data_IF_435097556169
#
_entry.id   IF_435097556169
#
_cell.length_a   1.000
_cell.length_b   1.000
_cell.length_c   1.000
_cell.angle_alpha   90.00
_cell.angle_beta   90.00
_cell.angle_gamma   90.00
#
_symmetry.space_group_name_H-M   'P 1'
#
loop_
_entity.id
_entity.type
_entity.pdbx_description
1 polymer ?
#
# COMPACT_ATOMS: atom_id res chain seq x y z
N UNK A 1 -10.06 15.38 -4.76
CA UNK A 1 -11.02 14.62 -5.64
C UNK A 1 -11.12 13.08 -5.34
N UNK A 2 -12.49 12.49 -4.64
CA UNK A 2 -12.21 10.69 -4.70
C UNK A 2 -13.12 10.06 -5.59
N UNK A 3 -12.67 9.61 -6.79
CA UNK A 3 -13.72 8.92 -7.31
C UNK A 3 -13.48 6.88 -7.48
N UNK A 4 -15.16 6.69 -7.70
CA UNK A 4 -15.16 5.25 -7.33
C UNK A 4 -15.12 5.03 -8.81
N UNK A 5 -14.20 4.20 -9.62
CA UNK A 5 -13.68 3.73 -10.76
C UNK A 5 -15.04 2.74 -11.08
N UNK A 6 -15.14 1.78 -10.44
CA UNK A 6 -15.73 0.80 -10.90
C UNK A 6 -16.58 -0.42 -9.74
N UNK A 7 -17.58 -1.33 -9.71
CA UNK A 7 -18.17 -1.79 -8.84
C UNK A 7 -17.06 -2.56 -8.36
N UNK A 8 -16.85 -3.37 -7.24
CA UNK A 8 -15.64 -4.52 -6.27
C UNK A 8 -15.97 -5.99 -6.72
N UNK A 9 -14.90 -6.15 -6.96
CA UNK A 9 -14.85 -7.87 -7.15
C UNK A 9 -15.25 -9.14 -6.24
N UNK A 10 -15.93 -9.65 -5.94
CA UNK A 10 -16.25 -10.46 -5.29
C UNK A 10 -14.84 -11.24 -4.80
N UNK A 11 -15.07 -11.89 -3.40
CA UNK A 11 -14.22 -12.36 -2.94
C UNK A 11 -13.52 -14.06 -3.94
N UNK A 12 -14.47 -14.58 -4.73
CA UNK A 12 -13.89 -15.70 -5.22
C UNK A 12 -13.30 -15.22 -6.81
N UNK A 13 -13.77 -14.36 -7.22
CA UNK A 13 -12.81 -13.38 -8.25
C UNK A 13 -11.49 -12.91 -7.95
N UNK A 14 -11.66 -12.25 -6.60
CA UNK A 14 -10.32 -11.74 -5.96
C UNK A 14 -9.40 -12.52 -5.74
N UNK A 15 -10.22 -14.46 -5.33
CA UNK A 15 -8.92 -14.92 -4.82
C UNK A 15 -8.46 -15.93 -6.35
N UNK A 16 -9.11 -15.79 -7.18
CA UNK A 16 -8.85 -15.97 -8.50
C UNK A 16 -7.58 -15.23 -8.99
N UNK A 17 -7.61 -13.38 -8.90
CA UNK A 17 -6.53 -12.83 -10.00
C UNK A 17 -5.73 -13.06 -8.84
N UNK A 18 -5.53 -12.82 -7.32
CA UNK A 18 -4.51 -12.84 -6.22
C UNK A 18 -4.19 -14.16 -5.71
N UNK A 19 -4.40 -14.94 -6.72
CA UNK A 19 -4.22 -17.01 -6.33
C UNK A 19 -1.95 -16.95 -6.46
N UNK A 20 -1.37 -15.72 -7.20
CA UNK A 20 -0.05 -15.68 -7.12
C UNK A 20 0.25 -14.78 -6.30
N UNK A 21 1.10 -14.65 -5.71
CA UNK A 21 2.07 -13.49 -5.54
C UNK A 21 2.38 -12.39 -6.58
N UNK A 22 2.13 -10.97 -6.76
CA UNK A 22 2.73 -10.23 -7.61
C UNK A 22 4.53 -10.23 -7.17
N UNK A 23 4.70 -10.36 -8.54
CA UNK A 23 6.52 -10.55 -9.10
C UNK A 23 7.15 -9.06 -9.36
N UNK A 24 7.24 -8.03 -8.84
CA UNK A 24 7.74 -6.75 -8.88
C UNK A 24 8.81 -6.73 -9.91
N UNK A 25 9.90 -8.10 -10.24
CA UNK A 25 10.64 -7.62 -11.20
C UNK A 25 10.38 -7.75 -12.35
N UNK A 26 9.11 -8.43 -13.09
CA UNK A 26 8.82 -8.25 -14.61
C UNK A 26 8.24 -6.57 -14.83
N UNK A 27 7.97 -6.13 -14.02
CA UNK A 27 7.77 -4.65 -14.45
C UNK A 27 8.42 -3.72 -14.62
N UNK A 28 8.01 -2.51 -15.23
CA UNK A 28 8.65 -1.49 -16.35
C UNK A 28 9.75 -0.65 -15.10
N UNK A 29 11.05 0.01 -15.45
CA UNK A 29 11.58 1.05 -14.76
C UNK A 29 10.98 2.01 -13.63
N UNK A 30 9.89 2.51 -14.16
CA UNK A 30 8.88 2.96 -13.46
C UNK A 30 8.43 2.92 -12.40
N UNK A 31 7.90 1.82 -12.10
CA UNK A 31 7.81 0.20 -10.84
C UNK A 31 8.57 0.27 -10.30
N UNK A 32 10.22 -0.14 -10.52
CA UNK A 32 11.39 -0.44 -9.95
C UNK A 32 11.77 0.97 -9.02
N UNK A 33 12.02 1.87 -10.09
CA UNK A 33 11.96 3.82 -9.21
C UNK A 33 11.02 3.93 -7.98
N UNK A 34 9.88 3.68 -8.15
CA UNK A 34 9.13 3.58 -7.52
C UNK A 34 9.08 3.00 -6.39
N UNK A 35 9.32 1.42 -6.10
CA UNK A 35 9.83 1.07 -5.21
C UNK A 35 10.82 1.25 -4.44
N UNK A 36 12.06 1.59 -4.84
CA UNK A 36 12.88 2.14 -4.57
C UNK A 36 12.85 3.53 -3.67
N UNK A 37 12.16 4.26 -4.06
CA UNK A 37 11.38 5.48 -3.63
C UNK A 37 10.54 5.38 -2.59
N UNK A 38 9.77 4.13 -2.31
CA UNK A 38 9.00 3.81 -1.08
C UNK A 38 9.94 3.17 0.10
N UNK A 39 10.85 2.33 -0.23
CA UNK A 39 11.95 1.98 0.45
C UNK A 39 12.46 2.83 1.24
N UNK A 40 12.98 4.24 0.86
CA UNK A 40 13.37 4.97 1.68
C UNK A 40 12.54 5.47 2.16
N UNK A 41 11.30 5.81 2.08
CA UNK A 41 10.64 6.37 2.78
C UNK A 41 10.31 5.87 4.29
N UNK A 42 10.12 4.07 3.84
CA UNK A 42 9.99 3.14 4.98
C UNK A 42 11.59 2.88 5.92
N UNK A 43 12.69 3.29 5.14
CA UNK A 43 14.00 3.19 6.10
C UNK A 43 13.64 4.55 6.83
N UNK A 44 13.48 5.63 6.67
CA UNK A 44 13.35 6.81 7.13
C UNK A 44 12.34 6.52 8.11
N UNK A 45 11.35 5.82 7.89
CA UNK A 45 10.13 6.05 9.24
C UNK A 45 10.72 4.99 10.23
N UNK A 46 11.56 4.06 9.89
CA UNK A 46 12.46 3.14 10.51
C UNK A 46 13.47 3.66 11.49
N UNK A 47 13.93 4.87 11.03
CA UNK A 47 15.09 5.64 11.70
C UNK A 47 14.35 6.45 13.04
N UNK A 48 13.56 7.28 12.02
CA UNK A 48 12.74 8.11 13.02
C UNK A 48 11.77 7.62 14.26
N UNK A 49 11.26 6.30 13.94
CA UNK A 49 10.55 5.94 14.75
C UNK A 49 11.63 4.72 16.06
N UNK A 50 12.43 4.60 15.59
CA UNK A 50 13.54 3.20 15.77
C UNK A 50 12.75 2.30 15.76
N UNK A 51 12.07 1.84 14.43
CA UNK A 51 11.41 0.67 14.81
C UNK A 51 11.80 -0.96 14.67
N UNK A 52 10.88 -1.29 15.30
CA UNK A 52 11.72 -2.80 16.10
C UNK A 52 10.65 -3.85 14.93
N UNK A 53 9.76 -3.28 14.65
CA UNK A 53 8.39 -3.98 14.50
C UNK A 53 7.71 -3.79 12.60
N UNK A 54 7.57 -4.29 11.78
CA UNK A 54 6.63 -3.48 10.60
C UNK A 54 6.00 -4.75 9.66
N UNK A 55 4.53 -3.94 9.39
CA UNK A 55 3.53 -4.97 8.85
C UNK A 55 3.66 -4.11 7.28
N UNK A 56 3.11 -5.87 6.31
CA UNK A 56 2.71 -5.11 5.13
C UNK A 56 1.73 -6.55 4.74
N UNK A 57 0.54 -6.43 4.65
CA UNK A 57 -0.54 -7.67 4.52
C UNK A 57 -0.87 -7.59 3.07
N UNK A 58 -0.07 -6.48 2.06
CA UNK A 58 -0.19 -7.12 0.54
C UNK A 58 0.75 -6.97 0.05
N UNK A 59 1.99 -7.26 0.70
CA UNK A 59 3.30 -7.39 0.22
C UNK A 59 3.72 -7.95 -1.11
N UNK A 60 2.92 -8.65 -1.93
CA UNK A 60 2.89 -9.09 -3.08
C UNK A 60 4.90 -10.43 -3.03
N UNK A 61 5.78 -10.08 -3.43
CA UNK A 61 7.17 -11.04 -3.18
C UNK A 61 7.66 -10.30 -1.59
N UNK A 62 6.74 -9.43 -0.86
CA UNK A 62 7.29 -8.40 0.12
C UNK A 62 8.84 -7.96 -0.48
N UNK A 63 9.67 -7.74 -1.28
CA UNK A 63 10.60 -6.42 -1.75
C UNK A 63 10.99 -5.67 -0.72
N UNK A 64 9.63 -4.54 -0.66
CA UNK A 64 10.08 -3.41 0.04
C UNK A 64 10.47 -3.85 1.61
N UNK A 65 9.67 -4.87 2.04
CA UNK A 65 9.86 -5.36 3.90
C UNK A 65 10.80 -5.53 4.02
N UNK A 66 11.10 -7.13 3.27
CA UNK A 66 12.23 -8.36 3.49
C UNK A 66 13.46 -7.12 3.23
N UNK A 67 13.68 -6.36 2.43
CA UNK A 67 14.90 -5.47 1.97
C UNK A 67 15.21 -4.11 3.81
N UNK A 68 14.61 -4.31 4.39
CA UNK A 68 14.87 -3.19 5.66
C UNK A 68 15.62 -3.64 6.82
N UNK A 69 15.54 -5.60 7.21
CA UNK A 69 16.43 -5.89 8.40
C UNK A 69 15.53 -5.84 9.07
N UNK A 70 14.55 -5.99 9.32
CA UNK A 70 13.50 -5.93 10.64
C UNK A 70 13.16 -7.09 10.84
N UNK A 71 14.01 -8.23 12.13
CA UNK A 71 13.58 -9.15 12.56
C UNK A 71 11.91 -9.52 12.44
N UNK A 72 11.21 -8.66 13.43
CA UNK A 72 9.26 -8.61 13.12
C UNK A 72 8.91 -8.45 12.32
N UNK A 73 8.55 -9.20 11.32
CA UNK A 73 8.13 -9.01 10.29
C UNK A 73 6.60 -9.70 9.94
N UNK A 74 5.30 -8.68 9.67
CA UNK A 74 4.03 -9.36 9.22
C UNK A 74 3.77 -9.39 7.83
N UNK A 75 3.53 -10.57 7.61
CA UNK A 75 3.79 -10.52 6.25
C UNK A 75 2.33 -11.11 5.67
N UNK A 76 1.80 -10.50 5.00
CA UNK A 76 0.23 -11.34 4.25
C UNK A 76 0.16 -10.73 2.74
N UNK A 77 -0.79 -11.55 2.26
CA UNK A 77 -1.34 -11.27 0.68
C UNK A 77 -2.68 -12.43 0.61
N UNK A 78 -3.38 -12.11 -0.17
CA UNK A 78 -4.38 -13.03 -0.81
C UNK A 78 -3.41 -13.92 -1.55
N UNK A 79 -2.45 -14.34 -2.20
CA UNK A 79 -1.52 -15.63 -2.36
C UNK A 79 -1.22 -16.26 -0.74
N UNK A 80 -1.31 -17.62 -1.29
CA UNK A 80 -0.87 -18.41 0.15
C UNK A 80 -0.02 -18.70 0.27
N UNK A 81 1.75 -17.73 0.04
CA UNK A 81 2.63 -17.72 0.29
C UNK A 81 3.01 -17.43 1.69
N UNK A 82 2.18 -16.42 2.44
CA UNK A 82 2.60 -16.23 3.89
C UNK A 82 1.70 -16.79 4.66
N UNK A 83 1.81 -16.83 6.20
CA UNK A 83 0.48 -17.28 7.17
C UNK A 83 -0.49 -16.45 7.08
N UNK A 84 -0.36 -15.14 7.03
CA UNK A 84 -1.26 -14.14 6.93
C UNK A 84 -2.13 -14.00 5.30
N UNK A 85 -3.23 -15.29 5.09
CA UNK A 85 -3.85 -15.11 3.71
C UNK A 85 -5.04 -14.48 3.92
N UNK A 86 -5.27 -13.45 2.65
CA UNK A 86 -6.55 -13.20 2.64
C UNK A 86 -6.50 -11.46 2.85
N UNK A 87 -7.79 -10.63 2.21
CA UNK A 87 -8.16 -9.02 2.60
C UNK A 87 -7.16 -8.57 3.70
N UNK A 88 -6.79 -7.61 3.48
CA UNK A 88 -6.23 -6.81 4.69
C UNK A 88 -7.13 -6.54 5.59
N UNK A 89 -8.52 -6.37 5.18
CA UNK A 89 -9.56 -6.41 6.82
C UNK A 89 -9.75 -7.43 7.62
N UNK A 90 -9.51 -8.41 6.66
CA UNK A 90 -9.46 -9.77 7.93
C UNK A 90 -8.30 -10.27 8.26
N UNK A 91 -7.25 -10.09 7.94
CA UNK A 91 -5.63 -10.61 8.17
C UNK A 91 -5.31 -9.29 9.54
N UNK A 92 -5.56 -8.37 9.47
CA UNK A 92 -5.22 -7.06 9.98
C UNK A 92 -5.25 -7.10 11.37
N UNK A 93 -6.05 -7.91 12.03
CA UNK A 93 -6.65 -8.18 13.24
C UNK A 93 -5.84 -8.95 14.07
N UNK A 94 -5.10 -10.31 13.31
CA UNK A 94 -4.26 -11.17 13.75
C UNK A 94 -2.86 -11.09 13.89
N UNK A 95 -2.74 -9.19 13.58
CA UNK A 95 -1.26 -8.87 13.56
C UNK A 95 -1.18 -8.02 15.36
N UNK A 96 0.20 -8.36 15.99
CA UNK A 96 0.20 -6.96 16.90
C UNK A 96 0.03 -5.70 16.83
N UNK A 97 -0.05 -4.87 17.82
CA UNK A 97 0.71 -3.62 17.05
C UNK A 97 2.28 -3.69 16.06
N UNK A 98 1.91 -2.78 15.99
CA UNK A 98 3.53 -2.22 14.63
C UNK A 98 4.23 -0.78 15.25
N UNK A 99 5.59 -1.05 15.21
CA UNK A 99 5.78 0.16 14.56
C UNK A 99 5.77 0.85 13.73
N UNK A 100 6.25 0.07 12.40
CA UNK A 100 5.59 0.28 10.89
C UNK A 100 4.72 -0.06 9.90
N UNK A 101 3.78 0.10 8.99
CA UNK A 101 3.04 -0.32 8.13
C UNK A 101 3.17 0.32 7.17
N UNK A 102 3.34 -0.62 5.94
CA UNK A 102 3.48 -0.31 4.35
C UNK A 102 2.67 -0.84 3.55
N UNK A 103 1.93 0.05 3.23
CA UNK A 103 0.37 -0.08 2.30
C UNK A 103 1.11 0.63 0.84
N UNK A 104 1.44 -0.68 0.06
CA UNK A 104 1.91 0.03 -1.18
C UNK A 104 1.09 -0.75 -2.12
N UNK A 105 0.64 0.21 -3.47
CA UNK A 105 0.10 -0.35 -4.50
C UNK A 105 -1.05 -1.41 -3.82
N UNK A 106 -2.15 -0.59 -2.46
CA UNK A 106 -3.09 -1.72 -2.22
C UNK A 106 -4.36 -0.69 -1.81
N UNK A 107 -4.11 0.39 -1.38
CA UNK A 107 -5.63 1.19 -1.16
C UNK A 107 -6.37 1.41 -2.16
N UNK A 108 -5.85 1.34 -3.78
CA UNK A 108 -6.75 1.79 -4.67
C UNK A 108 -7.57 -0.06 -5.14
N UNK A 109 -7.68 -0.95 -4.39
CA UNK A 109 -7.85 -2.01 -4.41
C UNK A 109 -8.87 -2.81 -3.34
N UNK A 110 -8.93 -2.11 -2.40
CA UNK A 110 -9.56 -1.74 -1.26
C UNK A 110 -10.93 -1.63 -1.44
N UNK A 111 -11.80 -2.14 -0.74
CA UNK A 111 -13.59 -1.60 -1.09
C UNK A 111 -13.89 -0.66 -0.28
N UNK A 112 -13.34 -0.30 1.23
CA UNK A 112 -13.47 0.51 1.91
C UNK A 112 -12.12 1.34 2.22
N UNK A 113 -11.36 1.91 1.44
CA UNK A 113 -10.14 3.11 2.27
C UNK A 113 -9.91 3.37 3.41
N UNK A 114 -11.12 4.14 3.53
CA UNK A 114 -11.07 4.70 4.70
C UNK A 114 -11.38 4.10 5.61
N UNK A 115 -12.02 2.56 6.02
CA UNK A 115 -11.92 1.88 6.99
C UNK A 115 -10.69 0.55 7.30
N UNK A 116 -10.05 0.27 5.92
CA UNK A 116 -8.70 0.09 5.89
C UNK A 116 -7.62 0.85 6.58
N UNK A 117 -7.74 2.05 6.03
CA UNK A 117 -6.43 3.41 6.97
C UNK A 117 -6.78 3.39 8.66
N UNK A 118 -8.41 3.49 8.80
CA UNK A 118 -8.48 3.39 10.31
C UNK A 118 -8.08 2.12 10.79
N UNK A 119 -7.88 0.85 11.02
CA UNK A 119 -7.86 -0.57 10.91
C UNK A 119 -6.17 -0.10 10.98
N UNK A 120 -5.15 0.40 10.02
CA UNK A 120 -4.08 0.53 9.97
C UNK A 120 -3.57 1.45 11.13
N UNK A 121 -4.17 2.51 11.64
CA UNK A 121 -3.90 3.63 12.38
C UNK A 121 -4.26 2.92 14.30
N UNK A 122 -5.28 2.20 13.91
CA UNK A 122 -5.58 1.20 15.60
C UNK A 122 -4.00 0.27 15.30
N UNK A 123 -3.29 -0.50 14.42
CA UNK A 123 -2.33 -1.14 14.87
C UNK A 123 -0.88 -0.48 14.37
N UNK A 124 -0.89 0.50 14.29
CA UNK A 124 0.54 0.91 13.95
C UNK A 124 0.71 2.59 14.28
N UNK A 125 1.86 2.74 14.42
CA UNK A 125 2.52 4.03 14.77
C UNK A 125 2.97 5.16 13.47
N UNK A 126 3.42 4.58 12.37
CA UNK A 126 3.65 5.09 11.30
C UNK A 126 3.28 4.46 10.31
N UNK A 127 2.89 4.76 9.09
CA UNK A 127 2.55 4.52 7.88
C UNK A 127 3.05 5.35 6.45
N UNK A 128 3.51 3.83 6.28
CA UNK A 128 4.15 4.44 4.46
C UNK A 128 2.99 4.09 3.59
N UNK A 129 2.48 4.78 2.86
CA UNK A 129 1.81 4.40 1.86
C UNK A 129 1.94 5.04 0.82
N UNK A 130 1.96 4.03 -0.61
CA UNK A 130 1.86 4.67 -1.73
C UNK A 130 0.45 4.23 -3.12
N UNK A 131 0.57 5.01 -3.83
CA UNK A 131 -1.14 4.82 -4.39
C UNK A 131 -0.73 5.62 -6.09
N UNK A 132 -1.44 5.33 -6.89
CA UNK A 132 -1.24 5.97 -8.13
C UNK A 132 -2.42 7.02 -8.13
N UNK A 133 -2.16 8.38 -8.61
CA UNK A 133 -2.61 9.38 -8.54
C UNK A 133 -3.32 10.02 -9.55
N UNK A 134 -4.16 10.52 -9.95
CA UNK A 134 -4.99 11.27 -11.20
C UNK A 134 -5.05 10.86 -12.46
N UNK A 135 -5.04 9.32 -11.81
CA UNK A 135 -5.44 8.38 -13.07
C UNK A 135 -7.20 8.15 -13.13
N UNK A 136 -7.82 9.44 -13.64
CA UNK A 136 -9.16 8.92 -13.62
C UNK A 136 -10.14 8.61 -14.68
N UNK A 137 -9.24 6.99 -15.51
CA UNK A 137 -9.73 7.05 -16.59
C UNK A 137 -8.99 5.42 -16.25
N UNK A 138 -8.74 5.23 -15.55
CA UNK A 138 -7.87 3.92 -15.20
C UNK A 138 -8.70 2.52 -15.71
N UNK A 139 -7.88 1.59 -16.66
CA UNK A 139 -8.44 0.76 -17.29
C UNK A 139 -7.88 -0.49 -16.94
N UNK A 140 -7.43 -0.30 -15.43
CA UNK A 140 -6.81 -1.58 -14.94
C UNK A 140 -7.97 -2.01 -14.01
N UNK A 141 -8.32 -3.24 -14.16
CA UNK A 141 -10.04 -4.06 -13.70
C UNK A 141 -9.52 -4.04 -12.06
N UNK A 142 -8.47 -3.92 -11.64
CA UNK A 142 -8.67 -4.28 -10.07
C UNK A 142 -8.18 -2.89 -9.65
N UNK A 143 -8.23 -1.77 -10.64
CA UNK A 143 -8.58 -0.20 -9.45
C UNK A 143 -9.73 0.24 -8.78
N UNK A 144 -10.04 -0.08 -8.26
CA UNK A 144 -11.42 0.10 -7.81
C UNK A 144 -12.12 1.98 -7.55
N UNK A 145 -10.78 2.76 -7.56
CA UNK A 145 -10.37 4.07 -6.74
C UNK A 145 -9.18 5.11 -7.43
N UNK A 146 -9.64 6.18 -8.00
CA UNK A 146 -8.88 7.51 -8.28
C UNK A 146 -9.48 7.99 -7.17
N UNK A 147 -7.99 8.88 -7.30
CA UNK A 147 -7.90 10.53 -6.22
C UNK A 147 -7.00 11.04 -6.99
N UNK A 148 -6.62 11.97 -6.24
CA UNK A 148 -5.80 13.29 -6.77
C UNK A 148 -5.16 13.48 -4.89
N UNK A 149 -3.99 14.13 -4.88
CA UNK A 149 -3.25 13.86 -3.61
C UNK A 149 -4.34 14.14 -2.70
N UNK A 150 -4.49 15.59 -2.90
CA UNK A 150 -5.91 16.17 -1.84
C UNK A 150 -6.94 15.22 -1.18
N UNK A 151 -7.67 14.18 -2.38
CA UNK A 151 -8.29 13.22 -1.95
C UNK A 151 -8.19 12.23 -1.03
N UNK A 152 -6.13 11.90 -1.44
CA UNK A 152 -5.54 10.95 -0.09
C UNK A 152 -5.59 11.42 1.29
N UNK A 153 -5.07 13.17 1.37
CA UNK A 153 -5.16 13.46 2.21
C UNK A 153 -5.85 13.25 3.01
N UNK A 154 -7.20 13.96 2.75
CA UNK A 154 -8.55 13.82 3.07
C UNK A 154 -8.81 12.76 3.93
N UNK A 155 -8.65 11.42 3.04
CA UNK A 155 -9.21 10.19 3.62
C UNK A 155 -7.80 9.82 5.13
N UNK A 156 -6.59 10.10 4.82
CA UNK A 156 -5.67 10.23 6.19
C UNK A 156 -6.28 10.84 6.71
N UNK A 157 -6.47 12.20 6.79
CA UNK A 157 -6.71 12.77 7.67
C UNK A 157 -8.14 11.92 8.82
N UNK A 158 -9.76 11.60 8.26
CA UNK A 158 -10.43 10.74 8.41
C UNK A 158 -10.41 9.71 9.08
N UNK A 159 -9.02 9.36 8.81
CA UNK A 159 -8.41 7.87 9.72
C UNK A 159 -7.68 8.44 10.72
N UNK A 160 -7.22 9.31 11.20
CA UNK A 160 -6.30 9.78 12.19
C UNK A 160 -4.91 9.41 11.75
N UNK A 161 -4.70 9.77 10.43
CA UNK A 161 -3.43 9.92 10.32
C UNK A 161 -2.80 11.85 9.58
N UNK A 162 -1.73 12.14 10.43
CA UNK A 162 -0.81 13.10 9.42
C UNK A 162 0.18 13.02 8.94
N UNK A 163 -0.51 13.43 7.15
CA UNK A 163 0.99 13.17 6.47
C UNK A 163 2.35 14.16 6.86
N UNK A 164 3.49 13.60 7.28
CA UNK A 164 4.50 14.39 7.48
C UNK A 164 5.82 14.76 6.12
N UNK A 165 5.33 13.48 5.21
CA UNK A 165 6.25 13.37 3.90
C UNK A 165 5.00 13.57 2.80
N UNK A 166 5.06 13.80 1.95
CA UNK A 166 4.61 13.43 0.15
C UNK A 166 5.47 13.10 -0.10
N UNK A 167 5.67 12.79 -1.43
CA UNK A 167 6.70 12.49 -2.68
C UNK A 167 5.67 12.46 -3.90
N UNK A 168 6.02 13.17 -5.18
CA UNK A 168 5.33 12.89 -6.44
C UNK A 168 6.28 12.20 -7.42
N UNK A 169 5.46 11.48 -7.76
CA UNK A 169 6.80 10.19 -8.39
C UNK A 169 5.63 10.21 -9.94
N UNK A 170 5.78 10.90 -11.25
CA UNK A 170 5.91 10.83 -12.51
C UNK A 170 6.33 10.08 -13.10
N UNK A 171 5.69 8.87 -13.59
CA UNK A 171 6.22 7.16 -14.39
C UNK A 171 5.95 7.17 -15.93
N UNK A 172 5.25 8.41 -16.14
CA UNK A 172 5.00 8.72 -17.52
C UNK A 172 6.29 9.12 -18.27
N UNK A 173 7.29 9.11 -17.67
CA UNK A 173 8.46 9.72 -17.83
C UNK A 173 9.01 8.22 -18.70
N UNK A 174 9.04 7.38 -17.98
CA UNK A 174 9.51 6.12 -18.29
C UNK A 174 8.46 5.60 -19.39
N UNK A 175 7.20 5.79 -19.80
CA UNK A 175 6.53 5.21 -20.55
C UNK A 175 5.63 4.18 -19.78
N UNK A 176 5.48 3.97 -18.54
CA UNK A 176 4.32 3.94 -17.31
C UNK A 176 2.88 4.52 -17.71
N UNK A 177 1.62 3.90 -17.03
CA UNK A 177 0.36 5.22 -17.46
C UNK A 177 -0.05 5.72 -16.33
N UNK A 178 1.27 5.30 -14.81
CA UNK A 178 1.02 6.27 -13.66
C UNK A 178 1.51 7.34 -13.34
N UNK A 179 1.11 8.35 -12.27
CA UNK A 179 2.09 9.19 -11.46
C UNK A 179 1.60 8.68 -10.02
N UNK A 180 2.59 8.45 -9.39
CA UNK A 180 2.12 7.79 -7.52
C UNK A 180 2.51 9.01 -6.58
N UNK A 181 1.54 8.95 -5.69
CA UNK A 181 1.81 9.52 -4.60
C UNK A 181 2.34 8.67 -3.49
N UNK A 182 3.41 9.19 -2.64
CA UNK A 182 3.82 8.19 -1.69
C UNK A 182 4.00 9.37 0.15
N UNK A 183 3.55 8.49 0.45
CA UNK A 183 3.71 9.54 2.19
C UNK A 183 3.75 8.72 3.39
N UNK A 184 4.65 9.18 4.05
CA UNK A 184 5.10 9.00 5.41
C UNK A 184 4.27 9.72 6.41
N UNK A 185 3.17 8.91 7.27
CA UNK A 185 2.10 9.30 8.23
C UNK A 185 2.22 9.15 9.59
N UNK A 186 2.00 9.68 10.25
CA UNK A 186 1.73 9.03 12.00
C UNK A 186 0.33 10.03 12.65
#
# INVERSE_FOLDING_TARGET
MIKQLRQFHDSEMLAKIYAKPHDHRIYGRGHHVRVEVTKNIVRDAIAMTNAKSIADLSCGNADIVKSMGIQNMFLGDYAPTYDLVGPIDKTIINIPKVDVYVCSESLEHVEEPLEILKAIRDKSKYLVLSTPIENWEDTNAEHYWSWDRQGVEELLGKSGWTANIFLYLDTTVFGEPYKYGIWGCR
#
